data_IF_791672474102
#
_entry.id   IF_791672474102
#
_cell.length_a   1.000
_cell.length_b   1.000
_cell.length_c   1.000
_cell.angle_alpha   90.00
_cell.angle_beta   90.00
_cell.angle_gamma   90.00
#
_symmetry.space_group_name_H-M   'P 1'
#
loop_
_entity.id
_entity.type
_entity.pdbx_description
1 polymer ?
#
# COMPACT_ATOMS: atom_id res chain seq x y z
N UNK A 1 6.61 -18.04 -8.33
CA UNK A 1 7.06 -17.48 -7.77
C UNK A 1 5.58 -16.01 -7.50
N UNK A 2 6.43 -15.74 -5.81
CA UNK A 2 4.85 -14.71 -5.67
C UNK A 2 5.10 -13.33 -6.21
N UNK A 3 6.53 -12.84 -6.88
CA UNK A 3 6.70 -11.24 -7.77
C UNK A 3 7.07 -12.39 -8.67
N UNK A 4 6.76 -11.88 -10.07
CA UNK A 4 6.86 -12.08 -11.37
C UNK A 4 8.76 -12.09 -11.74
N UNK A 5 9.24 -12.98 -12.48
CA UNK A 5 10.66 -13.38 -12.53
C UNK A 5 10.91 -12.05 -13.35
N UNK A 6 10.06 -11.20 -14.19
CA UNK A 6 10.35 -9.75 -15.13
C UNK A 6 10.39 -8.95 -14.13
N UNK A 7 9.46 -8.70 -13.25
CA UNK A 7 9.56 -7.52 -12.27
C UNK A 7 10.64 -7.69 -11.44
N UNK A 8 11.23 -8.76 -10.88
CA UNK A 8 11.98 -8.70 -9.76
C UNK A 8 13.62 -8.20 -10.84
N UNK A 9 13.66 -8.78 -12.36
CA UNK A 9 14.43 -8.39 -13.11
C UNK A 9 14.40 -6.74 -13.43
N UNK A 10 13.32 -6.35 -13.55
CA UNK A 10 13.60 -4.74 -13.86
C UNK A 10 13.28 -3.85 -13.14
N UNK A 11 12.74 -4.05 -11.50
CA UNK A 11 12.93 -3.40 -10.54
C UNK A 11 14.76 -3.32 -9.92
N UNK A 12 15.09 -4.72 -10.53
CA UNK A 12 16.42 -4.88 -9.82
C UNK A 12 17.35 -3.82 -10.31
N UNK A 13 17.23 -3.63 -11.51
CA UNK A 13 17.65 -3.33 -12.46
C UNK A 13 17.67 -1.66 -12.36
N UNK A 14 16.81 -1.29 -12.21
CA UNK A 14 16.09 0.18 -11.79
C UNK A 14 17.03 0.84 -10.37
N UNK A 15 16.81 -0.37 -9.17
CA UNK A 15 17.34 0.07 -8.18
C UNK A 15 19.10 -0.13 -8.12
N UNK A 16 19.48 -0.69 -8.75
CA UNK A 16 21.13 -0.93 -9.33
C UNK A 16 21.38 0.47 -10.15
N UNK A 17 20.39 0.68 -10.95
CA UNK A 17 20.73 2.19 -11.56
C UNK A 17 20.59 3.12 -10.49
N UNK A 18 19.89 3.18 -10.27
CA UNK A 18 19.59 4.87 -9.19
C UNK A 18 21.15 4.58 -8.39
N UNK A 19 20.98 3.73 -7.80
CA UNK A 19 22.63 3.71 -6.84
C UNK A 19 23.55 4.23 -7.31
N UNK A 20 23.51 3.84 -9.01
CA UNK A 20 24.88 3.88 -9.40
C UNK A 20 25.15 5.33 -9.82
N UNK A 21 23.97 5.78 -10.24
CA UNK A 21 23.88 7.43 -10.46
C UNK A 21 24.23 8.29 -9.07
N UNK A 22 23.92 7.29 -7.93
CA UNK A 22 24.80 8.15 -6.29
C UNK A 22 22.82 8.77 -5.72
N UNK A 23 22.10 8.46 -6.61
CA UNK A 23 20.52 9.17 -6.05
C UNK A 23 20.19 8.21 -5.00
N UNK A 24 20.08 9.50 -3.69
CA UNK A 24 19.94 8.87 -2.26
C UNK A 24 18.46 8.73 -1.87
N UNK A 25 17.37 9.30 -2.84
CA UNK A 25 16.58 9.21 -2.45
C UNK A 25 15.69 9.08 -4.06
N UNK A 26 14.60 8.28 -3.89
CA UNK A 26 14.09 7.52 -5.65
C UNK A 26 13.18 6.95 -5.38
N UNK A 27 12.01 6.79 -6.31
CA UNK A 27 10.81 6.14 -6.22
C UNK A 27 10.76 4.72 -6.41
N UNK A 28 10.02 3.74 -5.64
CA UNK A 28 9.83 2.17 -6.18
C UNK A 28 8.72 2.49 -6.64
N UNK A 29 7.59 2.50 -5.78
CA UNK A 29 6.48 2.27 -6.12
C UNK A 29 5.29 4.21 -6.47
N UNK A 30 5.03 4.33 -7.52
CA UNK A 30 4.02 5.51 -7.13
C UNK A 30 2.52 5.03 -6.88
N UNK A 31 1.85 5.42 -5.52
CA UNK A 31 1.23 5.15 -5.01
C UNK A 31 0.20 5.98 -5.58
N UNK A 32 -0.70 5.98 -6.46
CA UNK A 32 -2.09 6.53 -7.12
C UNK A 32 -3.17 6.94 -6.64
N UNK A 33 -4.00 7.69 -6.48
CA UNK A 33 -5.48 8.26 -5.98
C UNK A 33 -6.65 8.79 -6.95
N UNK A 34 -6.56 8.17 -7.73
CA UNK A 34 -7.19 8.76 -8.81
C UNK A 34 -8.29 9.66 -8.31
N UNK A 35 -9.31 8.74 -7.14
CA UNK A 35 -10.07 9.68 -6.53
C UNK A 35 -10.90 8.63 -5.28
N UNK A 36 -11.00 9.45 -4.71
CA UNK A 36 -11.49 8.99 -2.48
C UNK A 36 -13.02 8.22 -2.46
N UNK A 37 -13.89 8.86 -3.33
CA UNK A 37 -14.98 8.26 -3.46
C UNK A 37 -15.15 6.52 -3.26
N UNK A 38 -15.73 5.93 -2.39
CA UNK A 38 -16.26 4.72 -2.10
C UNK A 38 -17.25 4.07 -2.18
N UNK A 39 -17.67 2.86 -2.63
CA UNK A 39 -19.28 1.91 -2.48
C UNK A 39 -18.93 1.05 -0.61
N UNK A 40 -17.85 1.25 -0.40
CA UNK A 40 -17.96 0.85 0.94
C UNK A 40 -17.23 1.89 2.56
N UNK A 41 -17.72 1.96 3.57
CA UNK A 41 -17.46 2.22 4.70
C UNK A 41 -17.01 1.50 5.83
N UNK A 42 -15.66 1.01 5.42
CA UNK A 42 -14.63 0.09 6.29
C UNK A 42 -14.00 0.71 7.81
N UNK A 43 -14.04 0.12 8.75
CA UNK A 43 -13.92 1.16 9.81
C UNK A 43 -12.47 1.42 9.80
N UNK A 44 -11.92 0.53 9.64
CA UNK A 44 -10.17 0.84 9.25
C UNK A 44 -9.69 2.13 8.16
N UNK A 45 -10.96 2.89 7.18
CA UNK A 45 -10.35 3.66 6.06
C UNK A 45 -10.79 5.27 6.58
N UNK A 46 -9.79 5.87 6.52
CA UNK A 46 -9.83 7.49 6.78
C UNK A 46 -10.16 7.98 5.25
N UNK A 47 -10.18 7.63 4.24
CA UNK A 47 -9.75 8.02 2.65
C UNK A 47 -10.64 8.71 2.27
N UNK A 48 -11.96 7.69 2.39
CA UNK A 48 -13.39 8.40 1.81
C UNK A 48 -13.94 9.62 3.12
N UNK A 49 -13.19 9.71 3.89
CA UNK A 49 -13.89 10.93 4.69
C UNK A 49 -13.58 12.00 4.47
N UNK A 50 -14.30 12.63 3.41
CA UNK A 50 -14.14 14.15 2.66
C UNK A 50 -15.61 15.01 2.40
N UNK A 51 -15.49 15.76 2.37
CA UNK A 51 -16.78 16.77 1.70
C UNK A 51 -17.48 16.35 0.48
N UNK A 52 -18.72 16.32 0.33
CA UNK A 52 -18.87 15.74 -1.21
C UNK A 52 -18.29 15.82 -2.29
N UNK A 53 -18.05 17.44 -2.53
CA UNK A 53 -17.05 18.26 -3.23
C UNK A 53 -16.01 17.65 -3.94
N UNK A 54 -14.86 17.40 -2.94
CA UNK A 54 -13.53 16.86 -2.98
C UNK A 54 -14.09 15.29 -3.43
N UNK A 55 -14.88 14.25 -2.91
CA UNK A 55 -15.82 12.97 -3.20
C UNK A 55 -15.82 12.77 -4.43
N UNK A 56 -16.12 14.13 -5.13
CA UNK A 56 -16.61 13.82 -6.81
C UNK A 56 -15.41 14.46 -7.61
N UNK A 57 -14.22 14.41 -6.96
CA UNK A 57 -13.47 14.72 -8.30
C UNK A 57 -11.92 13.35 -8.38
N UNK A 58 -12.22 13.80 -9.49
CA UNK A 58 -11.18 12.32 -10.32
C UNK A 58 -9.65 13.12 -11.04
N UNK A 59 -8.68 12.43 -11.12
CA UNK A 59 -7.64 12.71 -11.84
C UNK A 59 -7.78 12.29 -13.10
N UNK A 60 -7.77 13.21 -14.18
CA UNK A 60 -8.17 12.80 -15.71
C UNK A 60 -7.26 12.03 -15.96
N UNK A 61 -7.34 11.27 -17.56
CA UNK A 61 -6.38 10.37 -17.50
C UNK A 61 -4.83 10.81 -17.71
N UNK A 62 -5.24 11.89 -18.18
CA UNK A 62 -3.61 13.02 -18.84
C UNK A 62 -2.84 13.31 -17.37
N UNK A 63 -3.55 13.93 -16.34
CA UNK A 63 -2.53 14.20 -15.09
C UNK A 63 -2.25 12.98 -14.08
N UNK A 64 -3.35 11.90 -14.76
CA UNK A 64 -2.89 10.38 -13.85
C UNK A 64 -1.44 9.57 -14.67
N UNK A 65 -1.52 9.61 -16.13
CA UNK A 65 -0.12 9.72 -17.11
C UNK A 65 1.14 10.28 -16.86
N UNK A 66 0.74 11.23 -17.00
CA UNK A 66 1.61 12.84 -16.72
C UNK A 66 2.49 12.40 -15.76
N UNK A 67 1.83 12.32 -14.33
CA UNK A 67 2.30 11.74 -13.26
C UNK A 67 2.89 10.72 -13.17
N UNK A 68 2.75 9.56 -13.63
CA UNK A 68 3.88 8.42 -14.00
C UNK A 68 4.98 8.67 -14.74
N UNK A 69 4.80 9.56 -15.50
CA UNK A 69 6.34 9.78 -16.10
C UNK A 69 6.77 10.72 -15.47
N UNK A 70 6.32 11.84 -15.21
CA UNK A 70 6.98 12.76 -14.20
C UNK A 70 7.99 11.89 -12.51
N UNK A 71 6.99 10.82 -11.82
CA UNK A 71 7.71 10.22 -11.13
C UNK A 71 8.72 9.37 -11.52
N UNK A 72 8.64 8.50 -12.57
CA UNK A 72 9.24 7.38 -13.35
C UNK A 72 9.55 5.90 -12.35
N UNK A 73 9.02 6.05 -11.55
CA UNK A 73 8.91 4.86 -10.24
C UNK A 73 8.83 3.53 -11.93
N UNK A 74 8.97 2.46 -10.86
CA UNK A 74 8.82 1.01 -11.81
C UNK A 74 7.61 0.34 -11.77
N UNK A 75 6.63 0.88 -11.19
CA UNK A 75 6.06 -0.03 -10.02
C UNK A 75 4.54 1.19 -9.86
N UNK A 76 3.31 1.30 -10.08
CA UNK A 76 2.18 1.94 -10.03
C UNK A 76 1.65 1.11 -9.30
N UNK A 77 1.19 1.36 -7.80
CA UNK A 77 -0.26 0.95 -6.90
C UNK A 77 -1.35 2.15 -7.23
N UNK A 78 -2.48 1.39 -8.23
CA UNK A 78 -3.79 2.25 -7.96
C UNK A 78 -4.42 1.80 -6.95
N UNK A 79 -4.21 2.94 -6.16
CA UNK A 79 -5.18 2.56 -4.70
C UNK A 79 -6.39 3.77 -4.77
N UNK A 80 -6.62 4.57 -3.48
CA UNK A 80 -7.34 5.55 -3.03
C UNK A 80 -9.07 4.78 -3.12
N UNK A 81 -9.99 5.42 -2.61
CA UNK A 81 -11.36 4.49 -2.86
C UNK A 81 -11.63 3.91 -3.49
N UNK A 82 -12.72 3.75 -3.69
CA UNK A 82 -12.82 2.16 -5.00
C UNK A 82 -12.57 2.88 -6.46
N UNK A 83 -11.13 2.54 -6.88
CA UNK A 83 -10.79 2.80 -8.27
C UNK A 83 -11.75 2.59 -9.54
N UNK A 84 -12.41 1.42 -9.49
CA UNK A 84 -13.53 0.45 -10.48
C UNK A 84 -14.59 1.80 -10.14
N UNK A 85 -14.77 2.55 -9.18
CA UNK A 85 -15.41 3.98 -9.79
C UNK A 85 -15.26 5.12 -10.69
N UNK A 86 -14.12 5.06 -11.09
CA UNK A 86 -13.54 5.76 -12.67
C UNK A 86 -14.00 5.48 -13.44
N UNK A 87 -14.31 5.91 -14.41
CA UNK A 87 -14.90 5.83 -15.72
C UNK A 87 -14.02 5.17 -16.39
N UNK A 88 -12.71 5.36 -16.34
CA UNK A 88 -11.67 5.61 -17.24
C UNK A 88 -10.47 4.59 -16.46
N UNK A 89 -10.46 4.15 -15.50
CA UNK A 89 -9.47 3.44 -14.96
C UNK A 89 -8.68 2.22 -15.38
N UNK A 90 -9.55 1.68 -16.68
CA UNK A 90 -9.29 0.93 -17.41
C UNK A 90 -7.91 1.25 -18.84
N UNK A 91 -8.08 2.61 -19.00
CA UNK A 91 -7.57 3.60 -19.77
C UNK A 91 -6.21 4.10 -19.37
N UNK A 92 -6.66 4.05 -17.80
CA UNK A 92 -5.37 5.08 -16.97
C UNK A 92 -4.29 3.74 -16.97
N UNK A 93 -4.60 2.36 -16.41
CA UNK A 93 -4.31 1.26 -16.17
C UNK A 93 -3.20 0.64 -17.27
N UNK A 94 -4.12 0.79 -18.69
CA UNK A 94 -3.53 0.21 -20.39
C UNK A 94 -2.29 1.32 -20.14
N UNK A 95 -2.19 2.58 -20.01
CA UNK A 95 -1.25 3.78 -20.18
C UNK A 95 -0.34 3.45 -19.57
N UNK A 96 -0.25 2.74 -18.63
CA UNK A 96 0.79 2.40 -17.72
C UNK A 96 1.60 1.25 -17.86
N UNK A 97 0.71 0.29 -17.96
CA UNK A 97 0.91 -0.85 -19.00
C UNK A 97 1.99 -0.70 -20.41
N UNK A 98 1.48 0.32 -20.70
CA UNK A 98 2.33 0.94 -22.51
C UNK A 98 3.18 1.16 -22.02
N UNK A 99 3.54 2.09 -20.61
CA UNK A 99 5.09 2.61 -20.80
C UNK A 99 5.68 1.16 -19.83
N UNK A 100 5.90 0.07 -19.65
CA UNK A 100 6.26 -0.73 -19.41
C UNK A 100 6.41 -0.96 -17.55
N UNK A 101 5.59 -0.13 -16.93
CA UNK A 101 5.17 -0.53 -15.87
C UNK A 101 4.53 -1.06 -15.14
N UNK A 102 4.83 -1.57 -13.81
CA UNK A 102 4.08 -2.81 -13.16
C UNK A 102 2.65 -1.76 -12.66
N UNK A 103 1.62 -2.46 -12.79
CA UNK A 103 0.36 -1.84 -12.26
C UNK A 103 -0.30 -2.71 -11.09
N UNK A 104 -0.30 -2.47 -9.70
CA UNK A 104 -0.95 -2.85 -9.12
C UNK A 104 -2.57 -2.44 -8.90
N UNK A 105 -3.80 -2.90 -9.80
CA UNK A 105 -5.02 -2.38 -9.34
C UNK A 105 -5.60 -2.64 -7.99
N UNK A 106 -5.46 -1.80 -6.79
CA UNK A 106 -6.31 -2.14 -5.60
C UNK A 106 -8.03 -1.85 -6.02
N UNK A 107 -8.93 -3.20 -5.50
CA UNK A 107 -10.07 -2.91 -5.85
C UNK A 107 -10.38 -3.57 -3.98
N UNK A 108 -11.46 -3.45 -4.10
CA UNK A 108 -12.52 -3.86 -2.81
C UNK A 108 -13.48 -4.98 -3.47
N UNK A 109 -13.19 -5.32 -4.97
CA UNK A 109 -13.80 -6.60 -5.77
C UNK A 109 -15.43 -6.37 -6.03
N UNK A 110 -16.21 -5.34 -5.30
CA UNK A 110 -17.49 -5.48 -5.93
C UNK A 110 -17.98 -5.02 -7.08
N UNK A 111 -17.07 -4.29 -7.48
CA UNK A 111 -17.25 -4.03 -9.12
C UNK A 111 -16.37 -4.85 -10.12
N UNK A 112 -15.62 -5.55 -9.50
CA UNK A 112 -14.53 -6.18 -10.48
C UNK A 112 -14.81 -7.40 -11.44
N UNK A 113 -15.83 -8.37 -11.11
CA UNK A 113 -16.49 -9.02 -12.10
C UNK A 113 -16.62 -8.38 -12.98
N UNK A 114 -17.80 -7.26 -13.49
CA UNK A 114 -18.63 -7.01 -13.57
C UNK A 114 -17.26 -5.49 -15.08
N UNK A 115 -16.39 -5.54 -14.49
CA UNK A 115 -15.57 -4.61 -15.27
C UNK A 115 -14.59 -5.33 -15.74
N UNK A 116 -14.32 -6.97 -15.67
CA UNK A 116 -13.06 -7.35 -15.87
C UNK A 116 -12.97 -7.54 -17.81
N UNK A 117 -14.24 -7.34 -18.33
CA UNK A 117 -13.83 -7.02 -19.62
C UNK A 117 -13.23 -6.29 -20.50
N UNK A 118 -13.06 -5.07 -19.55
CA UNK A 118 -12.73 -3.79 -19.49
C UNK A 118 -11.22 -4.01 -19.16
N UNK A 119 -10.29 -4.86 -19.27
CA UNK A 119 -9.18 -4.81 -18.46
C UNK A 119 -8.35 -6.50 -19.68
N UNK A 120 -7.44 -6.50 -19.87
CA UNK A 120 -6.29 -7.39 -20.72
C UNK A 120 -5.48 -7.88 -19.85
N UNK A 121 -5.32 -8.84 -19.25
CA UNK A 121 -4.57 -9.82 -18.75
C UNK A 121 -2.63 -9.35 -19.16
N UNK A 122 -1.96 -9.24 -18.28
CA UNK A 122 -0.84 -8.47 -19.15
C UNK A 122 0.60 -9.20 -18.00
N UNK A 123 1.87 -9.42 -18.52
CA UNK A 123 2.78 -9.63 -17.54
C UNK A 123 3.14 -8.42 -16.67
N UNK A 124 2.61 -7.48 -16.92
CA UNK A 124 2.92 -5.97 -16.12
C UNK A 124 1.78 -5.64 -15.57
N UNK A 125 0.42 -6.48 -15.26
CA UNK A 125 -0.86 -6.14 -14.60
C UNK A 125 -0.83 -6.97 -14.01
N UNK A 126 -1.57 -6.69 -12.45
CA UNK A 126 -2.12 -7.61 -11.36
C UNK A 126 -3.20 -6.77 -10.43
N UNK A 127 -3.98 -7.82 -10.33
CA UNK A 127 -4.95 -6.81 -9.68
C UNK A 127 -4.57 -7.38 -8.13
N UNK A 128 -4.94 -6.36 -6.76
CA UNK A 128 -4.61 -6.69 -5.86
C UNK A 128 -6.23 -6.24 -5.44
N UNK A 129 -6.52 -7.23 -4.88
CA UNK A 129 -7.66 -7.22 -4.02
C UNK A 129 -8.01 -7.35 -2.69
N UNK A 130 -8.44 -6.63 -1.83
CA UNK A 130 -8.30 -6.12 -1.12
C UNK A 130 -8.82 -7.34 0.40
N UNK A 131 -8.30 -8.39 0.73
CA UNK A 131 -9.44 -9.93 2.05
C UNK A 131 -8.36 -9.56 3.39
N UNK A 132 -9.07 -8.79 4.21
CA UNK A 132 -8.80 -8.73 5.56
C UNK A 132 -8.64 -9.95 6.42
N UNK A 133 -8.98 -10.82 5.93
CA UNK A 133 -8.82 -12.50 6.81
C UNK A 133 -10.02 -13.27 6.18
N UNK A 134 -10.78 -13.97 7.02
CA UNK A 134 -11.58 -14.83 6.61
C UNK A 134 -12.87 -14.49 6.21
N UNK A 135 -13.58 -15.44 6.09
CA UNK A 135 -14.96 -14.83 5.74
C UNK A 135 -15.78 -13.16 6.71
N UNK A 136 -15.52 -13.99 8.11
CA UNK A 136 -16.12 -13.17 9.21
C UNK A 136 -15.26 -11.76 9.70
N UNK A 137 -14.03 -12.54 9.17
CA UNK A 137 -13.14 -11.34 9.72
C UNK A 137 -13.21 -10.17 8.93
N UNK A 138 -13.07 -10.70 7.73
CA UNK A 138 -13.71 -9.45 6.33
C UNK A 138 -14.78 -8.81 6.23
N UNK A 139 -15.87 -8.89 6.04
CA UNK A 139 -16.96 -8.86 6.27
C UNK A 139 -17.35 -7.60 7.67
N UNK A 140 -16.84 -7.95 8.64
CA UNK A 140 -16.35 -7.27 10.10
C UNK A 140 -15.77 -5.92 9.68
N UNK A 141 -14.64 -5.93 8.91
CA UNK A 141 -13.45 -5.34 8.65
C UNK A 141 -14.04 -4.21 7.57
N UNK A 142 -15.40 -4.78 6.80
CA UNK A 142 -15.32 -3.51 5.66
C UNK A 142 -16.70 -3.25 5.86
N UNK A 143 -17.80 -3.49 6.90
CA UNK A 143 -18.81 -2.98 8.09
C UNK A 143 -20.03 -4.07 6.96
N UNK A 144 -19.92 -4.58 6.42
CA UNK A 144 -20.67 -5.05 5.08
C UNK A 144 -20.76 -6.42 4.73
N UNK A 145 -21.98 -7.35 5.21
CA UNK A 145 -21.92 -8.79 5.37
C UNK A 145 -21.71 -9.34 3.78
N UNK A 146 -21.17 -10.63 3.61
CA UNK A 146 -21.33 -10.89 2.17
C UNK A 146 -20.03 -10.30 1.22
N UNK A 147 -19.38 -9.56 1.69
CA UNK A 147 -18.26 -8.62 0.61
C UNK A 147 -17.17 -9.92 0.33
N UNK A 148 -17.06 -10.65 1.02
CA UNK A 148 -15.92 -11.90 1.05
C UNK A 148 -15.97 -12.82 0.03
N UNK A 149 -17.22 -13.23 0.52
CA UNK A 149 -17.96 -13.92 -1.22
C UNK A 149 -17.82 -13.43 -2.41
N UNK A 150 -18.14 -11.99 -2.86
CA UNK A 150 -18.19 -11.60 -3.82
C UNK A 150 -16.66 -11.38 -4.59
N UNK A 151 -15.94 -11.05 -3.65
CA UNK A 151 -14.48 -10.79 -3.57
C UNK A 151 -14.02 -11.87 -3.98
N UNK A 152 -14.42 -13.06 -3.35
CA UNK A 152 -13.75 -14.53 -3.75
C UNK A 152 -14.03 -15.06 -5.23
N UNK A 153 -15.39 -14.45 -5.42
CA UNK A 153 -15.35 -14.83 -6.60
C UNK A 153 -15.20 -14.20 -7.99
N UNK A 154 -15.59 -12.77 -7.77
CA UNK A 154 -14.62 -12.20 -8.58
C UNK A 154 -13.00 -12.57 -8.83
N UNK A 155 -12.09 -12.88 -7.94
CA UNK A 155 -11.15 -13.30 -8.08
C UNK A 155 -10.78 -14.83 -9.06
N UNK A 156 -12.16 -15.47 -8.59
CA UNK A 156 -12.19 -17.05 -9.53
C UNK A 156 -12.67 -16.42 -10.78
N UNK A 157 -13.09 -15.57 -11.02
CA UNK A 157 -13.48 -15.00 -12.34
C UNK A 157 -12.36 -14.53 -13.23
N UNK A 158 -11.81 -13.44 -12.66
CA UNK A 158 -10.47 -13.32 -12.96
C UNK A 158 -9.26 -14.27 -13.24
N UNK A 159 -8.98 -15.06 -12.70
CA UNK A 159 -8.40 -16.12 -12.88
C UNK A 159 -8.44 -17.64 -14.15
N UNK A 160 -9.34 -17.24 -14.15
CA UNK A 160 -10.15 -17.75 -15.16
C UNK A 160 -10.02 -16.82 -16.73
N UNK A 161 -9.62 -15.80 -16.81
CA UNK A 161 -9.58 -15.10 -17.71
C UNK A 161 -8.31 -14.92 -17.86
N UNK A 162 -7.48 -15.31 -17.09
CA UNK A 162 -5.83 -15.64 -17.12
C UNK A 162 -5.20 -14.93 -16.46
N UNK A 163 -5.76 -14.06 -15.76
CA UNK A 163 -4.94 -12.65 -14.83
C UNK A 163 -4.27 -13.07 -14.02
N UNK A 164 -3.30 -12.26 -13.10
CA UNK A 164 -2.36 -12.42 -12.31
C UNK A 164 -3.48 -11.40 -11.43
N UNK A 165 -3.83 -12.28 -10.13
CA UNK A 165 -4.33 -11.69 -8.75
C UNK A 165 -3.45 -11.85 -7.92
N UNK A 166 -3.04 -10.74 -6.79
CA UNK A 166 -2.54 -10.96 -5.23
C UNK A 166 -3.95 -10.18 -4.64
N UNK A 167 -3.43 -10.43 -3.05
CA UNK A 167 -4.66 -9.73 -2.08
C UNK A 167 -4.05 -8.99 -1.37
N UNK A 168 -4.29 -7.94 -0.62
CA UNK A 168 -3.77 -6.92 -0.40
C UNK A 168 -4.34 -7.18 1.38
N UNK A 169 -3.81 -7.66 2.60
CA UNK A 169 -4.22 -8.26 3.33
C UNK A 169 -3.72 -7.07 4.76
N UNK A 170 -4.49 -6.54 5.30
CA UNK A 170 -4.84 -5.53 6.65
C UNK A 170 -4.53 -6.51 7.91
N UNK A 171 -3.65 -6.81 8.62
CA UNK A 171 -3.66 -7.19 9.92
C UNK A 171 -4.02 -5.85 11.53
N UNK A 172 -5.54 -6.00 11.60
CA UNK A 172 -5.59 -5.22 12.72
C UNK A 172 -5.50 -5.54 14.08
N UNK A 173 -5.50 -4.92 15.17
CA UNK A 173 -5.92 -5.38 16.42
C UNK A 173 -6.98 -6.08 16.74
N UNK A 174 -6.66 -7.10 17.71
CA UNK A 174 -7.35 -8.38 17.95
C UNK A 174 -7.07 -9.38 16.71
N UNK A 175 -6.21 -9.47 15.56
CA UNK A 175 -6.36 -10.57 15.03
C UNK A 175 -5.32 -11.62 15.61
N UNK A 176 -6.43 -13.17 15.06
CA UNK A 176 -5.80 -13.93 15.88
C UNK A 176 -5.02 -14.64 14.91
N UNK A 177 -3.90 -15.01 15.33
CA UNK A 177 -2.87 -15.61 14.25
C UNK A 177 -3.36 -16.96 13.99
N UNK A 178 -3.97 -17.61 14.72
CA UNK A 178 -4.44 -19.16 14.17
C UNK A 178 -5.59 -18.99 12.52
N UNK A 179 -6.37 -17.56 12.71
CA UNK A 179 -7.54 -17.82 12.04
C UNK A 179 -6.60 -16.61 10.41
N UNK A 180 -5.50 -16.18 10.82
CA UNK A 180 -4.72 -15.52 9.54
C UNK A 180 -4.01 -16.64 9.04
N UNK A 181 -3.15 -17.87 9.74
CA UNK A 181 -2.91 -18.40 8.96
C UNK A 181 -3.96 -19.81 8.00
N UNK A 182 -4.84 -19.79 8.89
CA UNK A 182 -5.79 -20.42 8.15
C UNK A 182 -6.55 -20.08 6.69
N UNK A 183 -6.78 -18.44 6.92
CA UNK A 183 -6.86 -18.00 6.15
C UNK A 183 -5.59 -17.56 4.75
N UNK A 184 -4.99 -17.53 5.24
CA UNK A 184 -2.96 -17.50 4.21
C UNK A 184 -3.80 -19.27 3.22
N UNK A 185 -4.16 -19.77 4.22
CA UNK A 185 -3.97 -21.31 3.17
C UNK A 185 -4.88 -20.82 2.35
N UNK A 186 -6.45 -21.03 2.75
CA UNK A 186 -7.65 -21.13 2.12
C UNK A 186 -7.03 -20.09 0.60
N UNK A 187 -6.45 -18.78 0.60
CA UNK A 187 -6.00 -17.52 -0.14
C UNK A 187 -5.01 -18.71 -1.18
N UNK A 188 -4.31 -19.40 -0.79
CA UNK A 188 -3.50 -20.09 -1.41
C UNK A 188 -3.94 -20.89 -2.38
N UNK A 189 -5.14 -21.86 -1.57
CA UNK A 189 -5.95 -23.06 -1.94
C UNK A 189 -6.59 -22.24 -3.57
N UNK A 190 -7.86 -21.23 -2.82
CA UNK A 190 -8.26 -20.63 -4.09
C UNK A 190 -7.43 -19.92 -5.41
N UNK A 191 -6.30 -20.47 -5.81
CA UNK A 191 -5.22 -19.80 -6.54
C UNK A 191 -4.62 -18.30 -6.68
N UNK A 192 -4.88 -17.97 -5.49
CA UNK A 192 -4.14 -16.49 -5.23
C UNK A 192 -2.81 -16.10 -5.61
N UNK A 193 -1.79 -15.49 -6.23
CA UNK A 193 -0.55 -15.67 -6.75
C UNK A 193 0.27 -15.13 -6.03
N UNK A 194 -0.35 -14.41 -5.32
CA UNK A 194 0.76 -14.08 -3.69
C UNK A 194 0.00 -12.67 -2.73
N UNK A 195 0.38 -12.71 -1.06
CA UNK A 195 -0.49 -11.79 -0.20
C UNK A 195 0.42 -10.86 -0.02
N UNK A 196 -0.14 -10.12 0.02
CA UNK A 196 0.66 -8.74 0.42
C UNK A 196 0.21 -8.47 1.89
N UNK A 197 0.67 -8.81 2.70
CA UNK A 197 0.16 -8.70 4.42
C UNK A 197 1.03 -7.22 5.08
N UNK A 198 0.31 -6.66 5.67
CA UNK A 198 0.51 -5.37 6.26
C UNK A 198 -0.36 -5.16 7.84
N UNK A 199 0.27 -4.70 8.87
CA UNK A 199 -0.18 -4.33 9.95
C UNK A 199 -1.56 -3.16 9.62
N UNK A 200 -2.24 -3.12 10.15
CA UNK A 200 -2.81 -2.02 10.36
C UNK A 200 -2.14 -0.37 10.39
N UNK A 201 -2.56 0.87 10.43
CA UNK A 201 -2.16 1.90 10.60
C UNK A 201 -2.98 2.85 10.83
N UNK A 202 -3.41 3.35 12.41
CA UNK A 202 -4.09 4.65 12.74
C UNK A 202 -4.00 5.52 11.68
N UNK A 203 -4.95 5.57 10.60
CA UNK A 203 -5.12 6.83 10.45
C UNK A 203 -5.52 7.87 10.87
N UNK A 204 -5.92 8.64 11.11
CA UNK A 204 -6.12 9.96 12.16
C UNK A 204 -7.20 10.02 12.03
N UNK A 205 -8.28 9.65 11.03
CA UNK A 205 -10.16 9.38 11.04
C UNK A 205 -10.38 8.53 11.04
N UNK A 206 -9.63 6.82 11.24
CA UNK A 206 -10.31 6.11 10.96
C UNK A 206 -11.45 6.37 12.35
N UNK A 207 -12.63 5.65 12.01
CA UNK A 207 -13.61 6.01 13.04
C UNK A 207 -13.04 5.14 14.21
N UNK A 208 -12.31 3.82 14.49
CA UNK A 208 -11.63 3.38 15.49
C UNK A 208 -10.02 3.13 15.76
N UNK A 209 -10.35 4.58 16.85
CA UNK A 209 -8.43 5.19 17.30
C UNK A 209 -8.20 3.86 18.30
N UNK A 210 -8.93 3.26 19.08
CA UNK A 210 -8.64 2.72 20.15
C UNK A 210 -8.44 1.24 20.43
N UNK A 211 -8.54 0.79 19.12
CA UNK A 211 -7.89 -0.42 18.80
C UNK A 211 -5.98 -0.82 17.60
N UNK A 212 -5.32 0.09 18.01
CA UNK A 212 -4.31 -0.29 16.94
C UNK A 212 -3.04 -1.28 17.79
N UNK A 213 -2.44 -1.73 17.09
CA UNK A 213 -0.91 -2.70 17.58
C UNK A 213 -0.64 -1.29 17.79
N UNK A 214 0.79 -1.88 18.68
CA UNK A 214 1.86 -0.87 18.68
C UNK A 214 2.92 -1.65 18.54
N UNK A 215 3.76 -1.46 18.10
CA UNK A 215 5.02 -2.21 17.17
C UNK A 215 5.49 -3.30 18.06
N UNK A 216 5.29 -3.65 19.17
CA UNK A 216 5.71 -4.70 19.84
C UNK A 216 4.64 -5.74 19.72
N UNK A 217 3.38 -5.40 20.24
CA UNK A 217 2.26 -6.35 19.42
C UNK A 217 2.57 -6.57 18.13
N UNK A 218 2.31 -5.86 17.31
CA UNK A 218 2.67 -6.05 15.84
C UNK A 218 3.75 -7.24 15.33
N UNK A 219 4.65 -6.65 16.02
CA UNK A 219 6.10 -8.01 16.13
C UNK A 219 5.42 -9.14 16.66
N UNK A 220 4.76 -9.51 17.76
CA UNK A 220 4.41 -10.75 18.27
C UNK A 220 3.57 -11.51 17.66
N UNK A 221 2.49 -10.74 16.75
CA UNK A 221 1.39 -10.93 15.99
C UNK A 221 2.27 -11.73 14.64
N UNK A 222 2.95 -10.74 14.17
CA UNK A 222 3.51 -11.42 12.77
C UNK A 222 4.39 -12.36 13.11
N UNK A 223 5.11 -12.44 14.32
CA UNK A 223 6.01 -13.93 15.02
C UNK A 223 4.76 -14.87 14.85
N UNK A 224 3.65 -14.55 15.57
CA UNK A 224 3.14 -16.22 15.65
C UNK A 224 2.38 -16.48 14.27
N UNK A 225 2.09 -15.63 13.56
CA UNK A 225 2.06 -15.85 12.38
C UNK A 225 2.71 -16.74 11.70
N UNK A 226 4.27 -16.06 11.48
CA UNK A 226 4.96 -17.17 10.51
C UNK A 226 5.24 -18.27 11.34
N UNK A 227 5.11 -18.38 12.80
CA UNK A 227 5.38 -19.62 12.95
C UNK A 227 4.57 -20.58 12.35
N UNK A 228 3.44 -20.65 12.84
CA UNK A 228 2.36 -21.25 11.87
C UNK A 228 2.45 -21.41 10.56
N UNK A 229 3.12 -20.55 10.18
CA UNK A 229 3.70 -20.74 8.48
C UNK A 229 4.49 -21.72 8.15
N UNK A 230 5.44 -21.99 9.22
CA UNK A 230 6.12 -22.91 9.24
C UNK A 230 6.10 -24.20 8.25
N UNK A 231 6.72 -25.02 7.19
CA UNK A 231 6.46 -25.74 6.43
C UNK A 231 5.77 -25.41 4.75
N UNK A 232 4.28 -24.29 5.43
CA UNK A 232 3.32 -23.95 4.26
C UNK A 232 4.20 -23.39 3.08
N UNK A 233 2.77 -23.54 2.41
CA UNK A 233 3.75 -23.44 1.00
C UNK A 233 2.96 -21.47 0.40
N UNK A 234 3.42 -20.68 1.65
CA UNK A 234 2.46 -19.09 1.46
C UNK A 234 3.30 -18.35 0.53
N UNK A 235 2.63 -17.39 -0.04
CA UNK A 235 3.24 -16.72 -1.23
C UNK A 235 3.40 -15.06 -0.51
N UNK A 236 4.39 -14.54 -0.22
CA UNK A 236 4.06 -12.81 -0.15
C UNK A 236 4.86 -12.34 -1.37
N UNK A 237 4.15 -11.15 -1.38
CA UNK A 237 4.44 -10.23 -2.25
C UNK A 237 5.20 -8.79 -2.32
N UNK A 238 6.15 -9.49 -0.89
CA UNK A 238 7.24 -8.57 -0.30
C UNK A 238 8.30 -9.29 -0.55
N UNK A 239 9.48 -8.03 -0.35
CA UNK A 239 10.70 -8.80 0.55
C UNK A 239 10.98 -9.23 1.88
N UNK A 240 11.65 -10.65 1.52
CA UNK A 240 12.12 -11.40 2.84
C UNK A 240 12.36 -10.51 3.61
N UNK A 241 13.23 -9.84 3.81
CA UNK A 241 13.39 -9.09 4.57
C UNK A 241 12.47 -7.98 5.05
N UNK A 242 11.43 -7.37 4.36
CA UNK A 242 10.65 -6.68 4.86
C UNK A 242 9.74 -7.81 6.33
N UNK A 243 9.83 -8.69 5.44
CA UNK A 243 8.81 -10.20 6.69
C UNK A 243 9.79 -9.92 7.75
N UNK A 244 10.94 -9.95 7.90
CA UNK A 244 11.92 -10.14 8.54
C UNK A 244 11.89 -9.25 9.84
N UNK A 245 11.71 -7.85 8.95
CA UNK A 245 10.94 -6.67 9.80
C UNK A 245 10.01 -6.87 10.56
N UNK A 246 9.28 -6.97 9.91
CA UNK A 246 7.38 -7.62 10.61
C UNK A 246 7.99 -8.36 11.95
N UNK A 247 8.55 -9.26 11.39
CA UNK A 247 9.13 -10.78 13.23
C UNK A 247 9.73 -9.80 13.99
N UNK A 248 10.26 -8.88 13.52
CA UNK A 248 11.12 -7.87 14.56
C UNK A 248 12.59 -8.23 14.90
N UNK A 249 13.19 -8.96 13.84
CA UNK A 249 14.54 -9.47 13.42
C UNK A 249 15.25 -8.19 13.04
N UNK A 250 14.51 -7.36 12.81
CA UNK A 250 15.32 -5.98 11.92
C UNK A 250 14.93 -4.29 12.54
N UNK A 251 15.52 -3.67 12.88
CA UNK A 251 15.09 -2.50 12.73
C UNK A 251 15.67 -1.24 11.80
N UNK A 252 14.33 -0.75 11.03
CA UNK A 252 14.42 0.18 10.05
C UNK A 252 13.74 1.02 9.90
N UNK A 253 14.57 2.36 9.50
CA UNK A 253 13.69 3.76 8.94
C UNK A 253 12.99 3.50 8.20
N UNK A 254 11.98 3.86 8.23
CA UNK A 254 10.98 4.61 6.68
C UNK A 254 11.86 4.69 5.66
N UNK A 255 11.99 4.71 4.06
CA UNK A 255 11.93 5.76 3.22
C UNK A 255 10.71 6.10 2.50
N UNK A 256 9.54 7.36 2.81
CA UNK A 256 8.55 7.54 2.78
C UNK A 256 8.62 7.94 0.95
N UNK A 257 9.65 8.56 0.83
CA UNK A 257 10.28 8.75 -0.34
C UNK A 257 10.01 7.50 -1.88
N UNK A 258 9.94 6.66 -1.31
CA UNK A 258 10.22 5.42 -1.55
C UNK A 258 8.79 4.86 -2.47
N UNK A 259 7.81 5.26 -1.87
CA UNK A 259 5.86 5.16 -2.35
C UNK A 259 5.66 6.84 -2.20
N UNK A 260 6.06 7.85 -3.25
CA UNK A 260 5.49 8.67 -2.84
C UNK A 260 3.88 8.50 -3.86
N UNK A 261 2.97 9.73 -3.34
CA UNK A 261 1.82 9.55 -3.34
C UNK A 261 1.10 10.42 -4.32
N UNK A 262 0.51 10.85 -5.31
CA UNK A 262 -0.33 10.92 -6.26
C UNK A 262 -2.14 11.28 -6.24
N UNK A 263 -2.72 12.03 -5.96
CA UNK A 263 -3.76 12.27 -5.44
C UNK A 263 -4.88 13.91 -6.47
N UNK A 264 -5.99 13.52 -5.84
CA UNK A 264 -7.07 14.83 -6.59
C UNK A 264 -6.66 16.10 -5.77
N UNK A 265 -5.35 16.35 -4.96
CA UNK A 265 -4.95 17.78 -4.28
C UNK A 265 -3.57 17.73 -4.87
N UNK A 266 -2.50 16.91 -5.13
CA UNK A 266 -1.36 17.25 -5.76
C UNK A 266 -0.56 16.00 -5.44
N UNK A 267 0.33 16.43 -5.18
CA UNK A 267 2.12 15.08 -4.74
C UNK A 267 1.88 15.11 -3.12
N UNK A 268 1.03 14.57 -2.72
CA UNK A 268 1.11 14.23 -1.06
C UNK A 268 2.27 14.61 -0.25
N UNK A 269 2.34 14.72 0.64
CA UNK A 269 3.89 15.25 1.56
C UNK A 269 3.20 14.52 3.13
N UNK A 270 3.97 13.58 3.60
CA UNK A 270 4.89 13.52 3.18
C UNK A 270 5.12 11.82 1.99
N UNK A 271 3.87 11.28 2.81
CA UNK A 271 3.74 10.01 2.32
C UNK A 271 2.17 9.69 2.08
N UNK A 272 1.85 8.40 1.93
CA UNK A 272 0.41 7.86 1.78
C UNK A 272 -0.25 8.45 2.65
N UNK A 273 0.25 7.69 4.15
CA UNK A 273 -0.52 7.63 5.27
C UNK A 273 -0.82 9.38 6.19
N UNK A 274 0.08 9.91 5.60
CA UNK A 274 -0.05 11.65 6.05
C UNK A 274 -0.05 12.14 5.44
N UNK A 275 -1.37 13.23 5.27
CA UNK A 275 -1.44 13.84 4.82
C UNK A 275 -0.74 15.63 4.94
N UNK A 276 -0.08 15.90 5.43
CA UNK A 276 0.79 17.31 5.79
C UNK A 276 0.40 18.25 5.02
N UNK A 277 0.60 17.86 3.95
CA UNK A 277 0.25 18.93 2.46
C UNK A 277 0.56 18.15 1.21
N UNK A 278 0.58 19.41 0.41
CA UNK A 278 0.95 18.74 -1.21
C UNK A 278 1.28 20.01 -2.05
N UNK A 279 2.13 19.30 -3.04
CA UNK A 279 3.88 19.44 -3.76
C UNK A 279 3.07 19.61 -5.00
N UNK A 280 3.17 20.97 -5.63
CA UNK A 280 2.37 20.69 -7.33
C UNK A 280 3.18 19.87 -8.21
N UNK A 281 4.35 19.15 -8.18
CA UNK A 281 4.96 18.89 -8.76
C UNK A 281 5.75 17.26 -7.98
N UNK A 282 6.06 16.62 -8.89
CA UNK A 282 6.86 15.67 -7.98
C UNK A 282 8.35 16.02 -7.44
N UNK A 283 8.80 16.98 -8.08
CA UNK A 283 10.41 17.43 -8.41
C UNK A 283 10.42 17.91 -6.73
N UNK A 284 8.72 18.90 -6.83
CA UNK A 284 9.12 19.68 -5.43
C UNK A 284 8.89 18.83 -4.22
N UNK A 285 8.09 18.00 -4.50
CA UNK A 285 7.72 16.57 -3.35
C UNK A 285 8.91 16.18 -2.82
N UNK A 286 10.11 16.02 -4.18
CA UNK A 286 11.10 15.24 -3.16
C UNK A 286 12.24 16.28 -2.94
N UNK A 287 12.34 16.99 -2.93
CA UNK A 287 13.38 18.27 -2.93
C UNK A 287 13.16 19.66 -1.87
N UNK A 288 11.73 19.79 -1.67
CA UNK A 288 11.24 20.66 -1.16
C UNK A 288 10.43 20.06 0.70
N UNK A 289 10.32 18.60 0.53
CA UNK A 289 9.78 17.92 1.76
C UNK A 289 11.06 17.77 2.78
N UNK A 290 10.66 18.51 3.86
CA UNK A 290 11.43 18.25 5.14
C UNK A 290 11.70 15.90 5.21
N UNK A 291 12.35 15.05 5.04
CA UNK A 291 11.98 14.35 4.89
C UNK A 291 12.66 13.42 6.09
N UNK A 292 13.54 14.37 6.60
CA UNK A 292 14.15 13.88 7.59
C UNK A 292 13.29 14.16 9.45
N UNK A 293 12.59 14.83 9.19
CA UNK A 293 11.27 15.59 10.28
C UNK A 293 10.61 14.05 10.44
N UNK A 294 10.25 13.18 9.81
CA UNK A 294 9.33 12.10 9.67
C UNK A 294 10.07 10.38 9.70
N UNK A 295 8.94 9.46 10.23
CA UNK A 295 9.56 8.02 10.51
C UNK A 295 9.83 8.08 11.96
N UNK A 296 9.52 6.71 12.08
CA UNK A 296 9.80 6.01 13.79
C UNK A 296 10.82 6.83 14.46
N UNK A 297 10.67 7.37 15.63
CA UNK A 297 11.36 8.08 16.62
C UNK A 297 11.76 9.50 16.03
N UNK A 298 11.07 9.87 15.15
CA UNK A 298 11.52 11.39 14.56
C UNK A 298 10.05 12.14 14.73
N UNK A 299 8.77 11.62 14.51
CA UNK A 299 7.74 12.41 14.78
C UNK A 299 6.50 11.36 15.32
N UNK A 300 5.40 11.84 15.98
CA UNK A 300 4.46 11.04 16.85
C UNK A 300 3.84 10.13 16.42
N UNK A 301 3.41 10.88 15.07
CA UNK A 301 1.96 10.00 13.91
C UNK A 301 2.81 8.88 13.84
N UNK A 302 4.25 8.98 13.40
CA UNK A 302 5.19 7.85 13.03
C UNK A 302 5.82 6.40 13.91
N UNK A 303 4.91 7.03 15.41
CA UNK A 303 5.88 6.25 16.13
C UNK A 303 5.60 4.64 16.51
N UNK A 304 4.12 4.31 16.26
CA UNK A 304 3.53 2.71 15.81
C UNK A 304 4.11 2.23 14.19
N UNK A 305 4.31 3.09 13.17
CA UNK A 305 3.75 2.73 11.74
C UNK A 305 5.14 1.36 11.70
N UNK A 306 4.35 0.23 10.87
CA UNK A 306 5.48 -0.62 10.19
C UNK A 306 4.41 -1.11 9.04
N UNK A 307 3.94 -0.08 8.34
CA UNK A 307 3.46 -0.42 6.64
C UNK A 307 4.17 -0.43 5.68
N UNK A 308 4.03 -1.69 5.13
CA UNK A 308 4.76 -1.70 3.86
C UNK A 308 5.26 -0.73 2.81
N UNK A 309 4.42 0.29 2.75
CA UNK A 309 4.46 1.58 1.74
C UNK A 309 5.13 2.38 2.36
N UNK A 310 6.17 2.56 3.44
CA UNK A 310 7.25 3.36 4.13
C UNK A 310 8.41 2.04 4.10
N UNK A 311 8.14 0.71 4.23
CA UNK A 311 9.49 0.22 4.98
C UNK A 311 9.79 -1.28 3.86
N UNK A 312 8.72 -1.07 2.86
CA UNK A 312 9.21 -2.27 1.74
C UNK A 312 10.71 -1.42 1.57
N UNK A 313 10.21 0.22 0.88
CA UNK A 313 11.99 0.57 0.34
C UNK A 313 12.95 0.55 0.81
N UNK A 314 12.87 0.77 1.96
CA UNK A 314 14.03 0.44 2.90
C UNK A 314 14.35 -1.22 2.66
N UNK A 315 13.75 -2.27 3.08
CA UNK A 315 13.83 -3.74 2.96
C UNK A 315 14.86 -4.05 1.51
N UNK A 316 13.74 -3.67 0.59
CA UNK A 316 14.61 -3.50 -0.49
C UNK A 316 15.95 -2.99 -1.12
N UNK A 317 15.83 -2.20 -0.28
CA UNK A 317 17.28 -1.61 -0.55
C UNK A 317 18.41 -2.14 -0.02
N UNK A 318 17.93 -2.80 1.42
CA UNK A 318 18.38 -3.76 2.20
C UNK A 318 19.04 -5.48 1.78
N UNK A 319 17.85 -5.40 0.86
CA UNK A 319 17.88 -7.03 0.04
C UNK A 319 19.36 -7.09 -0.54
N UNK A 320 19.41 -5.94 -1.45
CA UNK A 320 20.73 -5.44 -2.41
C UNK A 320 21.48 -5.36 -1.87
N UNK A 321 21.78 -5.03 0.04
CA UNK A 321 23.17 -4.41 0.41
C UNK A 321 23.38 -6.53 0.92
N UNK A 322 22.57 -6.50 0.96
CA UNK A 322 22.44 -8.19 2.24
C UNK A 322 21.68 -9.27 1.75
N UNK A 323 22.07 -9.73 0.32
CA UNK A 323 21.76 -11.11 -0.55
C UNK A 323 21.77 -12.02 0.47
N UNK A 324 22.69 -12.46 0.74
CA UNK A 324 22.94 -13.77 1.78
C UNK A 324 21.65 -13.98 2.87
N UNK A 325 21.54 -12.64 3.45
CA UNK A 325 20.42 -12.44 4.75
C UNK A 325 19.24 -12.61 4.09
N UNK A 326 19.02 -11.86 3.11
CA UNK A 326 17.88 -12.01 2.06
C UNK A 326 17.33 -13.31 1.72
N UNK A 327 18.02 -14.12 1.18
CA UNK A 327 17.87 -15.16 0.50
C UNK A 327 17.92 -16.54 2.02
N UNK A 328 18.65 -16.61 3.26
CA UNK A 328 18.83 -16.97 3.87
C UNK A 328 17.08 -17.33 4.82
N UNK A 329 16.41 -15.94 4.82
CA UNK A 329 14.90 -15.47 4.99
C UNK A 329 13.88 -16.11 4.02
N UNK A 330 14.35 -15.54 2.50
CA UNK A 330 13.62 -16.34 2.02
C UNK A 330 13.16 -18.14 1.57
N UNK A 331 14.56 -18.79 1.88
CA UNK A 331 14.54 -20.36 2.14
C UNK A 331 13.73 -21.03 3.52
N UNK A 332 14.54 -20.06 4.39
CA UNK A 332 13.42 -20.49 6.30
C UNK A 332 12.75 -19.81 6.33
N UNK A 333 11.87 -18.50 5.80
CA UNK A 333 11.44 -17.78 6.58
C UNK A 333 11.74 -16.82 7.78
N UNK A 334 10.99 -16.08 8.51
CA UNK A 334 11.35 -15.32 9.40
C UNK A 334 11.96 -16.04 10.43
N UNK A 335 12.83 -15.44 11.58
CA UNK A 335 12.96 -16.04 12.69
C UNK A 335 11.63 -15.46 13.78
N UNK A 336 11.21 -16.30 14.10
CA UNK A 336 10.33 -16.37 14.98
C UNK A 336 10.47 -16.60 16.66
N UNK A 337 11.52 -16.90 16.95
CA UNK A 337 12.07 -17.33 18.23
C UNK A 337 13.35 -15.82 18.88
N UNK A 338 13.57 -16.41 19.91
CA UNK A 338 14.94 -15.32 20.52
C UNK A 338 14.72 -13.94 20.88
N UNK A 339 15.51 -12.67 20.95
CA UNK A 339 15.75 -11.39 20.79
C UNK A 339 15.46 -10.82 20.01
N UNK A 340 14.49 -9.55 19.97
CA UNK A 340 14.10 -8.56 18.85
C UNK A 340 14.93 -7.91 18.61
N UNK A 341 15.55 -6.96 17.44
CA UNK A 341 16.10 -6.35 17.09
C UNK A 341 15.71 -4.76 18.30
N UNK A 342 16.86 -4.07 18.91
CA UNK A 342 16.41 -3.12 19.41
C UNK A 342 15.39 -1.94 18.73
N UNK A 343 14.46 -1.35 19.23
CA UNK A 343 13.50 -0.09 18.58
C UNK A 343 14.61 1.35 18.46
N UNK A 344 14.12 2.34 17.67
CA UNK A 344 14.67 3.31 17.78
C UNK A 344 14.05 4.44 19.37
N UNK A 345 14.53 4.77 19.91
CA UNK A 345 14.35 6.02 20.84
C UNK A 345 12.82 7.01 20.73
N UNK A 346 11.77 6.97 21.31
CA UNK A 346 10.58 7.63 20.73
C UNK A 346 10.69 9.16 21.84
N UNK A 347 11.43 9.34 22.56
CA UNK A 347 11.75 10.36 23.68
C UNK A 347 11.89 11.78 23.06
N UNK A 348 12.13 11.89 21.87
CA UNK A 348 12.48 12.57 20.71
C UNK A 348 11.94 13.31 19.87
N UNK A 349 10.69 12.37 19.91
CA UNK A 349 9.97 12.75 18.82
C UNK A 349 9.23 13.83 18.64
N UNK A 350 8.89 14.76 17.50
CA UNK A 350 8.22 16.11 17.20
C UNK A 350 7.18 16.28 17.51
N UNK A 351 6.03 16.95 18.11
CA UNK A 351 4.89 16.92 18.07
C UNK A 351 3.96 16.86 17.18
N UNK A 352 2.85 15.66 16.87
CA UNK A 352 1.88 15.52 16.52
C UNK A 352 1.14 16.89 16.01
N UNK A 353 1.06 17.47 14.85
CA UNK A 353 -0.09 18.24 13.64
C UNK A 353 -0.88 18.13 13.49
N UNK A 354 -2.47 18.71 14.32
CA UNK A 354 -3.39 18.38 12.77
C UNK A 354 -3.86 19.31 12.41
N UNK A 355 -3.48 18.68 10.94
CA UNK A 355 -3.23 20.13 9.66
C UNK A 355 -4.73 19.48 8.54
N UNK A 356 -5.64 18.64 9.27
CA UNK A 356 -6.45 18.19 8.15
C UNK A 356 -7.43 19.01 7.51
N UNK A 357 -8.25 19.45 8.56
CA UNK A 357 -9.63 20.28 8.84
C UNK A 357 -9.01 21.77 7.57
N UNK A 358 -7.45 22.25 7.70
CA UNK A 358 -7.15 23.27 7.13
C UNK A 358 -7.33 23.12 5.75
N UNK A 359 -6.29 21.46 5.30
CA UNK A 359 -6.28 20.92 3.86
C UNK A 359 -7.74 20.98 3.13
N UNK A 360 -8.63 20.45 3.81
CA UNK A 360 -9.96 20.84 3.36
C UNK A 360 -10.67 22.12 3.22
N UNK A 361 -10.79 22.76 4.10
CA UNK A 361 -11.23 24.18 4.11
C UNK A 361 -10.62 25.34 2.23
N UNK A 362 -9.23 24.50 2.50
CA UNK A 362 -8.22 25.34 1.41
C UNK A 362 -8.85 24.66 0.15
N UNK A 363 -8.86 24.06 0.03
CA UNK A 363 -9.40 22.80 -1.45
C UNK A 363 -10.94 23.08 -1.80
N UNK A 364 -11.90 23.01 -0.19
CA UNK A 364 -13.31 23.57 -0.97
C UNK A 364 -13.40 25.04 -1.86
N UNK A 365 -12.51 26.04 -1.19
CA UNK A 365 -12.53 27.60 -1.57
C UNK A 365 -11.51 27.39 -2.88
N UNK A 366 -10.99 26.83 -3.29
CA UNK A 366 -10.46 26.43 -5.01
C UNK A 366 -11.57 25.96 -5.70
N UNK A 367 -12.19 24.80 -5.17
CA UNK A 367 -13.31 24.03 -6.13
C UNK A 367 -14.51 25.31 -6.14
N UNK A 368 -14.48 26.22 -5.15
CA UNK A 368 -15.90 27.24 -5.57
C UNK A 368 -15.47 28.06 -6.24
N UNK A 369 -13.64 28.49 -6.37
CA UNK A 369 -13.09 29.84 -6.93
C UNK A 369 -13.62 29.19 -8.41
N UNK A 370 -12.72 27.83 -9.15
CA UNK A 370 -12.86 27.32 -10.13
C UNK A 370 -14.28 26.89 -10.77
N UNK A 371 -15.17 26.92 -9.79
CA UNK A 371 -16.86 27.55 -10.41
C UNK A 371 -17.30 28.82 -10.59
N UNK A 372 -16.97 29.12 -9.96
CA UNK A 372 -17.31 30.60 -10.37
C UNK A 372 -16.61 31.54 -11.46
N UNK A 373 -15.73 30.89 -11.81
CA UNK A 373 -14.77 31.50 -12.86
C UNK A 373 -15.19 30.63 -14.35
N UNK A 374 -15.92 29.12 -14.15
CA UNK A 374 -16.75 28.78 -15.28
C UNK A 374 -17.99 29.08 -15.63
N UNK A 375 -18.94 29.93 -14.98
CA UNK A 375 -19.99 30.86 -14.95
C UNK A 375 -19.95 31.99 -15.40
#
# INVERSE_FOLDING_TARGET
MAVPAIQAALVGAYVLRQRLKGNRRFPLVLMMEPLFRCNLACAGCGKIDYPDPILRRRLSVEDALGAVDECGAPVVSIAGGEPLLHPEIHTIAAGIVERRKFVYLCTNALLMEKRLDRFTPSPFFTWSVHLDGGREEHDKAVCQPGVYDRAVAAIRAAKARGFRVNINCTLFDGAEPEKVAAFFDEAMAAGIDAVTVSPGYAYERAPDQEHFLNRRKTKELFRDVFARGRGRKWRFSQSSLFLDFLAGNRSYRCSPWGNPTRNVFGWQRPCYLLGEGYAPTFKALMEETDWDAYGTGNYEKCADCMVHSGYEPTAVEDTLRNPLAALAVSLRGPRTDGPMAPEFPLDRQRPAEEVFSRHVADTLRRIEAERTAAE
#
